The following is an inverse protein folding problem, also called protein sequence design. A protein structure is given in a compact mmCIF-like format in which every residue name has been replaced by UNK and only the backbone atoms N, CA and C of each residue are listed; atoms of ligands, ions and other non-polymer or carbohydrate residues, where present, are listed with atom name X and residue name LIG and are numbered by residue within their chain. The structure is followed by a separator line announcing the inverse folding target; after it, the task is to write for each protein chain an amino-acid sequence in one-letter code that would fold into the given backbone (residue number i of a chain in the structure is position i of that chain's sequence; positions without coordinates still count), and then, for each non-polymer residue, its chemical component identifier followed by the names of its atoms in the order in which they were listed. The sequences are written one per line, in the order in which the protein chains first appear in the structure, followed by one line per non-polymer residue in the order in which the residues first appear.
data_IF_431565804648
#
_entry.id   IF_431565804648
#
_cell.length_a   1.000
_cell.length_b   1.000
_cell.length_c   1.000
_cell.angle_alpha   90.00
_cell.angle_beta   90.00
_cell.angle_gamma   90.00
#
_symmetry.space_group_name_H-M   'P 1'
#
loop_
_entity.id
_entity.type
_entity.pdbx_description
1 polymer ?
#
# COMPACT_ATOMS: atom_id res chain seq x y z
N UNK A 1 11.68 -3.08 45.13
CA UNK A 1 11.15 -3.97 46.46
C UNK A 1 10.37 -4.73 45.96
N UNK A 2 10.18 -5.97 46.28
CA UNK A 2 9.81 -7.51 46.49
C UNK A 2 8.99 -8.19 45.17
N UNK A 3 9.36 -9.02 44.18
CA UNK A 3 9.26 -9.89 44.06
C UNK A 3 8.32 -10.57 44.49
N UNK A 4 7.02 -11.25 44.19
CA UNK A 4 5.77 -12.18 45.26
C UNK A 4 5.60 -13.11 44.09
N UNK A 5 5.40 -14.12 44.17
CA UNK A 5 6.14 -15.40 43.83
C UNK A 5 4.93 -16.29 43.10
N UNK A 6 4.46 -16.69 42.05
CA UNK A 6 3.07 -17.31 41.80
C UNK A 6 3.43 -18.34 41.46
N UNK A 7 3.60 -19.34 42.62
CA UNK A 7 4.19 -20.82 41.83
C UNK A 7 3.20 -21.58 43.33
N UNK A 8 2.26 -20.86 43.99
CA UNK A 8 1.46 -21.57 45.12
C UNK A 8 -0.06 -21.87 44.75
N UNK A 9 -0.81 -21.45 43.70
CA UNK A 9 -1.49 -21.65 43.18
C UNK A 9 -1.92 -22.60 42.39
N UNK A 10 -1.06 -22.98 41.85
CA UNK A 10 -1.24 -24.47 40.97
C UNK A 10 -1.38 -25.40 41.11
N UNK A 11 -0.99 -26.34 42.55
CA UNK A 11 -0.52 -27.42 43.23
C UNK A 11 -2.09 -27.72 43.96
N UNK A 12 -3.20 -26.99 43.71
CA UNK A 12 -4.62 -27.86 44.29
C UNK A 12 -6.00 -27.49 43.67
N UNK A 13 -5.57 -27.59 42.28
CA UNK A 13 -6.33 -28.19 40.98
C UNK A 13 -6.77 -29.61 40.85
N UNK A 14 -5.47 -30.16 41.06
CA UNK A 14 -5.20 -31.37 40.45
C UNK A 14 -5.43 -32.95 40.76
N UNK A 15 -6.25 -32.47 42.00
CA UNK A 15 -6.69 -33.64 43.16
C UNK A 15 -8.01 -34.08 43.05
N UNK A 16 -8.86 -33.31 42.03
CA UNK A 16 -10.94 -33.62 42.25
C UNK A 16 -11.22 -34.16 40.86
N UNK A 17 -10.40 -34.61 39.69
CA UNK A 17 -10.99 -35.36 38.31
C UNK A 17 -10.57 -36.66 38.34
N UNK A 18 -10.24 -37.45 39.29
CA UNK A 18 -10.11 -38.51 39.24
C UNK A 18 -10.93 -39.48 40.32
N UNK A 19 -11.97 -39.81 39.18
CA UNK A 19 -13.52 -40.46 39.63
C UNK A 19 -14.69 -40.42 39.05
N UNK A 20 -14.97 -41.68 38.53
CA UNK A 20 -16.06 -41.71 37.94
C UNK A 20 -16.03 -41.53 36.12
N UNK A 21 -15.62 -42.68 35.73
CA UNK A 21 -16.66 -43.54 35.03
C UNK A 21 -16.20 -45.00 34.08
N UNK A 22 -16.42 -45.61 35.36
CA UNK A 22 -16.84 -47.78 34.78
C UNK A 22 -18.48 -48.05 34.81
N UNK A 23 -18.98 -47.67 33.70
CA UNK A 23 -19.48 -49.53 33.23
C UNK A 23 -20.14 -49.35 31.78
N UNK A 24 -19.76 -50.45 31.03
CA UNK A 24 -20.65 -51.16 30.39
C UNK A 24 -20.77 -50.87 29.11
N UNK A 25 -20.24 -51.02 27.69
CA UNK A 25 -20.93 -51.70 26.65
C UNK A 25 -21.85 -51.97 26.06
N UNK A 26 -22.28 -51.52 24.78
CA UNK A 26 -22.83 -52.26 23.87
C UNK A 26 -22.15 -52.19 22.21
N UNK A 27 -21.88 -52.90 21.81
CA UNK A 27 -21.51 -53.46 20.59
C UNK A 27 -22.34 -53.04 19.60
N UNK A 28 -22.40 -52.68 17.96
CA UNK A 28 -21.04 -52.42 17.23
C UNK A 28 -21.92 -52.10 15.93
N UNK A 29 -21.05 -51.33 15.30
CA UNK A 29 -20.85 -51.22 13.47
C UNK A 29 -20.01 -49.61 13.17
N UNK A 30 -19.33 -50.04 12.13
CA UNK A 30 -18.01 -49.21 11.40
C UNK A 30 -16.91 -48.92 12.32
N UNK A 31 -15.82 -50.16 12.11
CA UNK A 31 -15.07 -49.78 12.28
C UNK A 31 -13.74 -50.02 11.03
N UNK A 32 -14.05 -49.76 10.12
CA UNK A 32 -12.99 -49.43 8.82
C UNK A 32 -12.48 -48.36 8.30
N UNK A 33 -13.28 -47.26 8.57
CA UNK A 33 -13.28 -46.17 7.55
C UNK A 33 -12.65 -44.65 8.16
N UNK A 34 -12.48 -45.00 9.44
CA UNK A 34 -11.53 -44.27 10.72
C UNK A 34 -9.98 -44.49 10.81
N UNK A 35 -9.47 -45.13 10.30
CA UNK A 35 -8.27 -45.17 9.99
C UNK A 35 -7.12 -44.57 9.10
N UNK A 36 -8.08 -44.15 7.96
CA UNK A 36 -7.17 -44.07 6.84
C UNK A 36 -7.35 -42.35 7.10
N UNK A 37 -8.50 -41.84 7.75
CA UNK A 37 -8.38 -40.28 7.70
C UNK A 37 -7.85 -39.67 9.12
N UNK A 38 -6.87 -40.47 9.75
CA UNK A 38 -6.35 -40.31 10.88
C UNK A 38 -4.84 -39.99 10.68
N UNK A 39 -4.24 -40.53 10.01
CA UNK A 39 -3.03 -40.40 9.23
C UNK A 39 -3.17 -39.49 8.31
N UNK A 40 -3.73 -38.91 8.05
CA UNK A 40 -3.42 -37.48 7.16
C UNK A 40 -3.67 -35.97 7.58
N UNK A 41 -4.07 -36.31 8.82
CA UNK A 41 -4.43 -35.15 10.00
C UNK A 41 -3.61 -34.77 10.94
N UNK A 42 -2.35 -35.71 10.72
CA UNK A 42 -1.37 -35.62 12.02
C UNK A 42 0.25 -35.15 10.90
N UNK A 43 0.05 -35.69 9.74
CA UNK A 43 1.28 -35.22 9.02
C UNK A 43 1.32 -33.75 8.92
N UNK A 44 0.34 -33.16 8.19
CA UNK A 44 -0.21 -31.87 8.09
C UNK A 44 -0.31 -31.11 9.23
N UNK A 45 -0.54 -31.51 10.48
CA UNK A 45 -0.86 -30.62 11.31
C UNK A 45 1.27 -30.66 11.89
N UNK A 46 1.85 -31.00 12.24
CA UNK A 46 3.05 -31.43 13.26
C UNK A 46 4.02 -30.30 11.74
N UNK A 47 3.53 -30.48 10.29
CA UNK A 47 4.65 -29.30 9.32
C UNK A 47 4.14 -28.22 9.66
N UNK A 48 2.66 -27.75 10.06
CA UNK A 48 2.10 -26.46 10.05
C UNK A 48 2.74 -25.88 11.48
N UNK A 49 3.01 -27.00 12.54
CA UNK A 49 3.39 -26.10 13.90
C UNK A 49 4.68 -26.63 14.12
N UNK A 50 5.89 -27.08 13.49
CA UNK A 50 7.09 -26.56 12.49
C UNK A 50 7.47 -25.17 12.07
N UNK A 51 6.25 -24.85 11.03
CA UNK A 51 6.13 -23.80 10.06
C UNK A 51 6.54 -22.28 11.44
N UNK A 52 4.86 -22.78 11.87
CA UNK A 52 4.63 -22.09 12.92
C UNK A 52 5.63 -21.47 14.04
N UNK A 53 6.53 -22.67 14.88
CA UNK A 53 7.33 -22.47 15.64
C UNK A 53 8.49 -21.63 14.28
N UNK A 54 8.97 -22.09 13.64
CA UNK A 54 10.25 -21.09 12.69
C UNK A 54 9.80 -19.80 12.55
N UNK A 55 8.29 -19.42 12.75
CA UNK A 55 7.98 -18.11 12.29
C UNK A 55 7.96 -17.33 14.12
N UNK A 56 7.62 -17.94 14.39
CA UNK A 56 7.33 -17.54 16.15
C UNK A 56 8.67 -17.03 16.30
N UNK A 57 9.72 -17.91 16.09
CA UNK A 57 11.20 -17.15 16.68
C UNK A 57 11.15 -16.34 15.60
N UNK A 58 10.62 -16.03 14.44
CA UNK A 58 10.77 -14.81 14.02
C UNK A 58 10.29 -13.19 14.96
N UNK A 59 8.98 -13.18 15.66
CA UNK A 59 8.50 -12.44 16.28
C UNK A 59 8.68 -11.33 17.37
N UNK A 60 9.49 -10.35 17.26
CA UNK A 60 10.28 -9.84 17.99
C UNK A 60 9.26 -8.62 18.00
N UNK A 61 8.80 -8.50 18.78
CA UNK A 61 7.61 -6.64 19.52
C UNK A 61 8.24 -5.66 18.54
N UNK A 62 6.83 -5.11 18.04
CA UNK A 62 6.94 -4.41 17.46
C UNK A 62 6.13 -3.14 18.63
N UNK A 63 7.27 -2.71 19.13
CA UNK A 63 6.78 -1.56 19.74
C UNK A 63 6.61 0.02 19.25
N UNK A 64 5.38 0.60 19.19
CA UNK A 64 5.63 1.52 18.48
C UNK A 64 6.22 2.75 19.01
N UNK A 65 7.26 2.86 18.86
CA UNK A 65 8.79 3.72 18.77
C UNK A 65 8.80 3.88 17.16
N UNK A 66 8.39 4.91 16.22
CA UNK A 66 8.98 5.20 15.25
C UNK A 66 10.08 5.81 15.27
N UNK A 67 11.11 4.09 15.41
CA UNK A 67 12.43 4.39 15.73
C UNK A 67 12.90 4.61 13.97
N UNK A 68 13.41 6.12 13.97
CA UNK A 68 13.82 6.62 12.46
C UNK A 68 15.37 5.81 12.66
N UNK A 69 16.14 6.12 11.79
CA UNK A 69 17.55 5.35 11.28
C UNK A 69 18.18 5.61 10.16
N UNK A 70 19.35 6.39 10.13
CA UNK A 70 20.23 6.31 8.96
C UNK A 70 20.75 5.43 7.80
N UNK A 71 19.85 5.01 6.68
CA UNK A 71 19.71 3.91 5.96
C UNK A 71 20.98 4.84 5.09
N UNK A 72 21.98 3.42 4.92
CA UNK A 72 23.12 4.08 3.67
C UNK A 72 22.83 3.39 2.30
N UNK A 73 23.07 4.44 1.43
CA UNK A 73 23.17 4.15 0.12
C UNK A 73 24.45 3.47 -0.94
N UNK A 74 25.46 3.57 0.05
CA UNK A 74 26.27 2.36 -0.88
C UNK A 74 25.96 1.25 -1.39
N UNK A 75 24.90 0.60 -1.12
CA UNK A 75 24.52 -0.44 -1.94
C UNK A 75 22.77 -0.64 -2.22
N UNK A 76 22.57 1.09 -2.81
CA UNK A 76 21.41 1.46 -3.86
C UNK A 76 21.79 1.37 -5.07
N UNK A 77 20.70 0.50 -5.96
CA UNK A 77 21.15 0.36 -7.00
C UNK A 77 19.80 1.54 -7.78
N UNK A 78 19.41 2.36 -7.09
CA UNK A 78 18.55 3.53 -7.76
C UNK A 78 19.72 4.81 -7.50
N UNK A 79 19.95 5.17 -6.26
CA UNK A 79 20.64 6.60 -5.83
C UNK A 79 22.20 6.08 -5.75
N UNK A 80 22.47 5.74 -6.80
CA UNK A 80 24.20 5.16 -7.14
C UNK A 80 25.30 6.48 -6.97
N UNK A 81 24.67 7.11 -7.47
CA UNK A 81 25.70 8.53 -7.25
C UNK A 81 25.68 9.20 -5.80
N UNK A 82 24.88 8.51 -5.16
CA UNK A 82 25.40 8.88 -3.24
C UNK A 82 25.59 7.92 -2.46
N UNK A 83 27.08 7.07 -3.16
CA UNK A 83 27.24 5.75 -2.14
C UNK A 83 27.80 6.28 -0.90
N UNK A 84 28.11 7.07 -0.63
CA UNK A 84 28.72 7.74 0.96
C UNK A 84 28.05 8.94 1.63
N UNK A 85 26.33 8.81 1.10
CA UNK A 85 25.57 9.40 1.78
C UNK A 85 24.27 8.11 2.61
N UNK A 86 23.26 8.66 3.68
CA UNK A 86 22.46 8.31 4.50
C UNK A 86 21.33 8.98 4.28
N UNK A 87 20.23 8.68 4.19
CA UNK A 87 18.84 8.76 4.13
C UNK A 87 18.12 8.43 5.61
N UNK A 88 17.00 9.47 6.15
CA UNK A 88 16.52 9.02 7.17
C UNK A 88 15.32 8.40 6.71
N UNK A 89 15.06 6.96 7.39
CA UNK A 89 13.87 6.34 6.75
C UNK A 89 13.32 5.35 8.26
N UNK A 90 12.52 4.79 8.43
CA UNK A 90 12.11 4.02 9.59
C UNK A 90 12.83 2.83 9.16
N UNK A 91 13.15 2.40 10.75
CA UNK A 91 14.02 1.50 10.58
C UNK A 91 13.96 0.13 10.55
N UNK A 92 12.67 -0.19 10.14
CA UNK A 92 12.30 -1.13 9.04
C UNK A 92 12.86 -1.04 7.50
N UNK A 93 13.19 -0.40 7.30
CA UNK A 93 13.50 0.06 6.17
C UNK A 93 15.06 -0.62 5.33
N UNK A 94 15.22 -1.28 4.60
CA UNK A 94 16.09 -2.37 3.68
C UNK A 94 16.65 -1.12 2.44
N UNK A 95 17.90 -0.95 2.18
CA UNK A 95 18.09 -0.47 0.65
C UNK A 95 17.45 -0.86 -0.52
N UNK A 96 17.42 -2.31 -0.46
CA UNK A 96 16.45 -3.21 -1.72
C UNK A 96 14.92 -2.43 -1.50
N UNK A 97 14.29 -2.57 0.03
CA UNK A 97 12.80 -1.70 -0.13
C UNK A 97 12.68 -0.76 -0.58
N UNK A 98 13.88 0.21 -0.34
CA UNK A 98 13.93 1.81 -0.76
C UNK A 98 13.90 1.55 -2.47
N UNK A 99 15.10 0.96 -2.86
CA UNK A 99 15.15 0.70 -4.29
C UNK A 99 13.93 0.00 -4.93
N UNK A 100 13.15 -0.87 -4.55
CA UNK A 100 11.80 -1.12 -4.60
C UNK A 100 10.79 -0.56 -4.78
N UNK A 101 10.55 0.13 -3.77
CA UNK A 101 9.62 1.46 -4.09
C UNK A 101 10.04 2.64 -4.82
N UNK A 102 11.03 3.20 -4.72
CA UNK A 102 11.39 3.82 -5.76
C UNK A 102 10.74 3.31 -7.13
N UNK A 103 11.27 1.91 -7.66
CA UNK A 103 11.38 1.64 -9.00
C UNK A 103 9.87 1.43 -9.24
N UNK A 104 9.30 1.11 -8.40
CA UNK A 104 7.75 0.41 -8.82
C UNK A 104 6.60 1.97 -8.91
N UNK A 105 7.31 3.27 -7.65
CA UNK A 105 6.23 4.38 -7.89
C UNK A 105 5.38 4.38 -9.19
N UNK A 106 5.89 4.62 -9.85
CA UNK A 106 4.94 5.27 -11.41
C UNK A 106 4.77 3.87 -11.53
N UNK A 107 4.81 3.06 -11.58
CA UNK A 107 4.25 1.67 -12.57
C UNK A 107 3.34 0.81 -11.41
N UNK A 108 3.22 1.13 -9.67
CA UNK A 108 2.48 0.27 -9.18
C UNK A 108 0.96 1.20 -9.66
N UNK A 109 -0.14 0.50 -9.44
CA UNK A 109 -1.13 0.66 -9.47
C UNK A 109 -2.19 1.58 -7.90
N UNK A 110 -1.25 1.83 -6.78
CA UNK A 110 -1.38 1.77 -5.71
C UNK A 110 -0.62 3.38 -5.87
N UNK A 111 0.10 3.61 -6.31
CA UNK A 111 1.29 4.67 -6.44
C UNK A 111 0.00 5.35 -7.50
N UNK A 112 -0.35 5.42 -8.19
CA UNK A 112 -1.22 6.00 -9.33
C UNK A 112 -2.14 6.25 -9.02
N UNK A 113 -3.03 5.36 -8.14
CA UNK A 113 -4.38 5.93 -7.40
C UNK A 113 -4.03 6.77 -6.87
N UNK A 114 -2.85 7.09 -5.89
CA UNK A 114 -2.61 7.77 -4.46
C UNK A 114 -2.78 9.09 -5.50
N UNK A 115 -2.02 9.47 -6.35
CA UNK A 115 -1.49 10.50 -7.05
C UNK A 115 -2.69 10.88 -8.01
N UNK A 116 -3.27 10.22 -8.50
CA UNK A 116 -5.11 10.36 -8.88
C UNK A 116 -5.80 11.35 -7.96
N UNK A 117 -5.59 10.60 -6.59
CA UNK A 117 -6.57 11.14 -5.99
C UNK A 117 -6.16 12.18 -5.06
N UNK A 118 -4.64 12.45 -5.17
CA UNK A 118 -4.02 14.09 -4.47
C UNK A 118 -4.56 14.81 -5.48
N UNK A 119 -4.28 14.70 -6.80
CA UNK A 119 -4.16 15.89 -7.87
C UNK A 119 -5.25 15.95 -8.67
N UNK A 120 -6.58 15.05 -8.54
CA UNK A 120 -7.52 14.97 -9.50
C UNK A 120 -7.37 14.88 -10.89
N UNK A 121 -6.47 13.55 -10.92
CA UNK A 121 -6.47 13.50 -12.33
C UNK A 121 -6.43 11.86 -12.55
N UNK A 122 -6.51 11.46 -13.61
CA UNK A 122 -6.09 10.26 -14.20
C UNK A 122 -5.25 10.08 -14.93
N UNK A 123 -4.14 10.13 -14.19
CA UNK A 123 -2.66 9.80 -14.65
C UNK A 123 -2.09 8.09 -14.62
N UNK A 124 -1.68 7.82 -15.79
CA UNK A 124 -1.43 6.45 -16.00
C UNK A 124 0.09 6.07 -15.87
N UNK A 125 1.03 6.99 -14.87
CA UNK A 125 2.50 7.00 -14.51
C UNK A 125 3.47 7.17 -15.87
N UNK A 126 2.89 7.77 -16.63
CA UNK A 126 3.82 8.12 -18.15
C UNK A 126 4.27 9.60 -18.10
N UNK A 127 5.45 9.77 -18.86
CA UNK A 127 5.70 11.26 -19.12
C UNK A 127 6.79 11.85 -18.30
N UNK A 128 6.71 11.68 -16.59
CA UNK A 128 7.76 11.72 -15.75
C UNK A 128 9.08 11.68 -16.28
N UNK A 129 10.16 12.51 -16.11
CA UNK A 129 11.54 12.45 -15.71
C UNK A 129 11.98 12.53 -14.80
N UNK A 130 13.27 12.20 -14.25
CA UNK A 130 13.94 12.75 -13.60
C UNK A 130 13.49 11.79 -12.24
N UNK A 131 12.56 10.88 -12.54
CA UNK A 131 11.83 10.29 -10.80
C UNK A 131 12.69 10.17 -9.99
N UNK A 132 13.66 9.19 -10.40
CA UNK A 132 14.84 8.32 -9.97
C UNK A 132 15.75 9.79 -9.04
N UNK A 133 16.57 10.36 -9.56
CA UNK A 133 16.93 11.19 -9.72
C UNK A 133 16.73 12.14 -8.60
N UNK A 134 15.09 12.83 -9.06
CA UNK A 134 14.72 14.08 -7.98
C UNK A 134 14.21 13.15 -6.35
N UNK A 135 14.00 11.92 -6.62
CA UNK A 135 13.79 11.64 -5.59
C UNK A 135 14.52 11.38 -4.37
N UNK A 136 15.93 10.61 -4.71
CA UNK A 136 17.23 10.47 -4.64
C UNK A 136 17.15 11.66 -3.78
N UNK A 137 17.59 12.41 -4.41
CA UNK A 137 18.38 14.21 -4.30
C UNK A 137 17.25 14.44 -3.29
N UNK A 138 15.94 14.46 -3.28
CA UNK A 138 14.86 14.97 -2.13
C UNK A 138 15.42 14.36 -0.86
N UNK A 139 15.71 13.20 -0.90
CA UNK A 139 15.67 12.33 0.46
C UNK A 139 17.04 13.15 1.10
N UNK A 140 17.82 13.24 0.35
CA UNK A 140 19.00 13.78 1.21
C UNK A 140 19.24 15.33 1.22
N UNK A 141 18.85 15.92 1.07
CA UNK A 141 18.16 17.80 1.59
C UNK A 141 16.98 17.54 2.07
N UNK A 142 16.27 16.65 2.36
CA UNK A 142 15.05 16.92 3.21
C UNK A 142 15.39 17.71 4.68
N UNK A 143 14.60 18.36 4.95
CA UNK A 143 15.05 19.35 6.36
C UNK A 143 15.07 18.54 7.47
N UNK A 144 14.43 17.68 7.73
CA UNK A 144 14.35 16.45 8.73
C UNK A 144 15.87 15.55 8.30
N UNK A 145 16.71 15.21 7.33
CA UNK A 145 17.38 14.31 7.27
C UNK A 145 18.88 14.89 8.14
N UNK A 146 18.85 14.69 9.49
CA UNK A 146 20.29 14.56 9.92
C UNK A 146 21.16 13.90 9.83
N UNK A 147 20.86 12.66 9.02
CA UNK A 147 21.83 11.25 9.00
C UNK A 147 23.34 11.53 8.42
N UNK A 148 23.50 12.97 7.02
CA UNK A 148 24.70 13.10 6.76
C UNK A 148 25.25 14.39 7.04
N UNK A 149 24.98 14.67 8.77
CA UNK A 149 25.24 16.42 9.37
C UNK A 149 26.27 15.20 11.04
N UNK A 150 26.40 14.16 10.51
CA UNK A 150 27.30 13.62 11.73
C UNK A 150 28.53 14.22 12.12
N UNK A 151 29.49 15.18 11.14
CA UNK A 151 30.58 16.23 11.11
C UNK A 151 30.24 17.30 11.05
N UNK A 152 29.42 17.88 11.77
CA UNK A 152 29.15 19.45 11.82
C UNK A 152 30.18 20.08 13.57
N UNK A 153 31.55 20.25 12.87
CA UNK A 153 32.38 20.95 14.00
C UNK A 153 32.52 22.77 12.98
N UNK A 154 31.69 23.07 13.76
CA UNK A 154 31.90 24.65 13.18
C UNK A 154 32.59 25.45 12.01
N UNK A 155 32.35 24.55 11.48
CA UNK A 155 32.91 25.09 9.69
C UNK A 155 31.71 25.05 9.14
N UNK A 156 30.73 26.00 8.11
CA UNK A 156 29.55 26.28 7.07
C UNK A 156 30.04 26.01 6.02
N UNK A 157 31.30 25.09 5.62
CA UNK A 157 31.55 24.82 4.43
C UNK A 157 30.70 23.14 4.18
N UNK A 158 29.61 23.22 3.26
CA UNK A 158 29.77 22.15 2.67
C UNK A 158 29.18 21.13 2.82
N UNK A 159 28.05 20.60 3.35
CA UNK A 159 27.85 19.30 2.93
C UNK A 159 28.30 18.52 2.08
N UNK A 160 29.29 16.80 2.25
CA UNK A 160 29.67 16.21 1.38
C UNK A 160 28.39 15.73 0.39
N UNK A 161 27.38 16.15 0.13
CA UNK A 161 25.97 15.55 -0.23
C UNK A 161 26.37 16.38 -1.18
N UNK A 162 26.49 15.68 -3.12
CA UNK A 162 26.70 16.92 -4.20
C UNK A 162 25.54 16.53 -4.59
N UNK A 163 24.86 17.72 -4.91
CA UNK A 163 23.43 18.04 -5.34
C UNK A 163 23.26 17.87 -7.16
N UNK A 164 21.68 17.75 -7.48
CA UNK A 164 22.06 17.53 -9.00
C UNK A 164 21.77 18.82 -9.33
N UNK A 165 21.82 18.86 -10.60
CA UNK A 165 22.11 19.81 -11.63
C UNK A 165 20.83 20.87 -11.72
N UNK A 166 20.77 22.06 -11.79
CA UNK A 166 19.48 22.94 -12.26
C UNK A 166 18.75 22.38 -12.94
N UNK A 167 19.54 22.15 -14.12
CA UNK A 167 18.91 21.70 -15.61
C UNK A 167 17.94 20.63 -15.33
N UNK A 168 18.56 19.70 -14.65
CA UNK A 168 17.87 18.32 -14.21
C UNK A 168 16.42 18.31 -13.26
N UNK A 169 16.99 19.20 -12.33
CA UNK A 169 15.75 19.69 -11.46
C UNK A 169 14.71 20.02 -11.99
N UNK A 170 15.18 21.10 -12.73
CA UNK A 170 13.92 22.20 -13.67
C UNK A 170 13.32 21.03 -14.71
N UNK A 171 13.95 20.28 -14.97
CA UNK A 171 13.44 18.67 -16.05
C UNK A 171 12.16 18.06 -15.81
N UNK A 172 12.68 18.04 -14.37
CA UNK A 172 11.64 17.33 -13.36
C UNK A 172 10.05 17.61 -13.56
N UNK A 173 10.39 18.99 -12.46
CA UNK A 173 10.00 20.12 -12.77
C UNK A 173 8.61 20.31 -14.07
N UNK A 174 9.39 20.74 -15.13
CA UNK A 174 8.48 20.56 -16.61
C UNK A 174 8.11 19.18 -16.75
N UNK A 175 8.54 18.31 -16.48
CA UNK A 175 8.02 17.07 -16.91
C UNK A 175 6.59 16.78 -15.80
N UNK A 176 6.68 17.25 -14.69
CA UNK A 176 5.17 17.02 -13.91
C UNK A 176 4.28 18.38 -13.87
N UNK A 177 4.73 19.25 -14.71
CA UNK A 177 3.96 20.64 -14.88
C UNK A 177 3.50 20.28 -16.19
N UNK A 178 3.91 19.52 -17.38
CA UNK A 178 3.14 19.04 -18.27
C UNK A 178 2.31 18.11 -18.25
N UNK A 179 2.61 17.31 -17.45
CA UNK A 179 1.10 16.19 -16.56
C UNK A 179 0.00 16.87 -16.34
N UNK A 180 0.24 18.15 -15.35
CA UNK A 180 -0.59 18.93 -14.68
C UNK A 180 -1.62 19.94 -15.64
N UNK A 181 -0.29 20.11 -17.01
CA UNK A 181 -1.55 20.81 -18.05
C UNK A 181 -1.85 19.74 -18.86
N UNK A 182 -2.10 18.29 -18.75
CA UNK A 182 -2.54 17.89 -20.02
C UNK A 182 -4.38 17.25 -19.64
N UNK A 183 -5.05 18.42 -19.93
CA UNK A 183 -6.68 18.09 -20.19
C UNK A 183 -7.15 16.54 -19.98
N UNK A 184 -6.49 15.90 -20.53
CA UNK A 184 -7.41 14.59 -20.62
C UNK A 184 -6.30 13.44 -19.19
N UNK A 185 -5.21 14.00 -19.02
CA UNK A 185 -5.14 12.92 -17.87
C UNK A 185 -5.43 14.14 -16.56
N UNK A 186 -5.51 15.56 -16.61
CA UNK A 186 -4.76 16.36 -15.41
C UNK A 186 -6.35 17.64 -15.86
N UNK A 187 -7.71 17.32 -15.43
CA UNK A 187 -8.42 18.02 -16.26
C UNK A 187 -8.61 19.52 -15.11
N UNK A 188 -8.75 21.00 -16.05
CA UNK A 188 -9.03 22.15 -15.07
C UNK A 188 -10.11 22.36 -14.39
N UNK A 189 -11.09 21.80 -14.78
CA UNK A 189 -12.44 22.21 -14.45
C UNK A 189 -12.48 20.71 -13.90
N UNK A 190 -13.60 21.02 -12.86
CA UNK A 190 -14.79 20.44 -12.57
C UNK A 190 -15.38 19.49 -13.76
N UNK A 191 -16.16 20.51 -14.99
CA UNK A 191 -16.74 19.37 -15.66
C UNK A 191 -15.90 18.94 -16.70
N UNK A 192 -15.20 19.58 -16.81
CA UNK A 192 -13.80 17.92 -17.81
C UNK A 192 -13.62 17.18 -16.64
N UNK A 193 -13.48 17.12 -15.23
CA UNK A 193 -13.42 15.72 -14.68
C UNK A 193 -14.53 15.16 -14.45
N UNK A 194 -15.79 15.43 -14.35
CA UNK A 194 -17.54 14.78 -14.23
C UNK A 194 -17.15 14.14 -15.77
N UNK A 195 -16.63 14.59 -17.03
CA UNK A 195 -16.80 14.13 -18.12
C UNK A 195 -15.92 13.25 -18.08
N UNK A 196 -14.56 12.96 -17.60
CA UNK A 196 -13.90 12.30 -18.28
C UNK A 196 -14.14 10.52 -17.03
N UNK A 197 -14.86 10.66 -15.53
CA UNK A 197 -15.03 10.44 -14.95
C UNK A 197 -16.19 9.34 -15.48
N UNK A 198 -17.36 10.46 -16.02
CA UNK A 198 -18.24 9.14 -16.49
C UNK A 198 -17.70 8.45 -17.78
N UNK A 199 -16.48 8.90 -18.24
CA UNK A 199 -16.04 7.60 -19.55
C UNK A 199 -15.75 6.76 -19.16
N UNK A 200 -14.35 7.07 -18.00
CA UNK A 200 -14.14 5.85 -17.90
C UNK A 200 -14.59 4.91 -16.57
N UNK A 201 -15.90 4.85 -16.13
CA UNK A 201 -16.96 4.69 -14.81
C UNK A 201 -18.40 3.49 -15.73
N UNK A 202 -17.82 2.53 -15.14
CA UNK A 202 -19.06 1.26 -15.66
C UNK A 202 -20.25 1.28 -14.95
N UNK A 203 -21.29 1.65 -15.04
CA UNK A 203 -22.39 1.38 -14.19
C UNK A 203 -23.07 2.80 -12.78
N UNK A 204 -21.75 2.55 -11.64
CA UNK A 204 -22.78 3.31 -10.82
C UNK A 204 -22.34 4.75 -10.67
N UNK A 205 -21.50 5.24 -11.24
CA UNK A 205 -21.74 7.19 -11.22
C UNK A 205 -23.05 7.33 -12.19
N UNK A 206 -23.70 6.47 -13.44
CA UNK A 206 -24.27 6.76 -13.85
C UNK A 206 -25.52 6.90 -14.00
N UNK A 207 -26.28 6.79 -12.18
CA UNK A 207 -27.33 7.05 -11.85
C UNK A 207 -27.39 8.29 -11.41
N UNK A 208 -26.11 9.36 -11.15
CA UNK A 208 -26.46 10.64 -10.41
C UNK A 208 -26.38 11.24 -12.19
N UNK A 209 -27.40 12.37 -11.76
CA UNK A 209 -27.54 13.48 -13.04
C UNK A 209 -26.21 14.92 -12.59
N UNK A 210 -25.59 15.10 -13.38
CA UNK A 210 -24.30 15.98 -13.81
C UNK A 210 -24.10 16.79 -12.92
N UNK A 211 -25.21 17.73 -12.06
CA UNK A 211 -25.35 18.98 -11.55
C UNK A 211 -25.11 17.71 -10.25
N UNK A 212 -25.41 16.95 -9.90
CA UNK A 212 -25.33 16.29 -8.35
C UNK A 212 -23.99 16.02 -8.21
N UNK A 213 -23.13 15.85 -9.32
CA UNK A 213 -22.27 15.28 -9.30
C UNK A 213 -20.96 16.05 -9.26
N UNK A 214 -21.42 17.56 -9.87
CA UNK A 214 -20.56 18.75 -9.61
C UNK A 214 -20.65 18.93 -8.65
N UNK A 215 -22.15 19.36 -7.69
CA UNK A 215 -21.94 19.92 -6.83
C UNK A 215 -20.62 19.25 -5.17
N UNK A 216 -21.00 17.47 -5.78
CA UNK A 216 -20.47 16.72 -4.84
C UNK A 216 -18.55 16.66 -5.19
N UNK A 217 -18.47 16.84 -6.22
CA UNK A 217 -16.56 16.82 -6.58
C UNK A 217 -16.45 18.71 -6.14
N UNK A 218 -16.94 19.73 -5.76
CA UNK A 218 -16.82 20.85 -6.06
C UNK A 218 -15.48 21.34 -4.81
N UNK A 219 -15.72 20.84 -4.12
CA UNK A 219 -14.79 20.94 -2.43
C UNK A 219 -12.79 19.93 -3.10
N UNK A 220 -13.46 18.76 -3.23
CA UNK A 220 -12.34 17.97 -4.12
C UNK A 220 -11.80 18.56 -5.08
N UNK A 221 -12.61 19.17 -6.18
CA UNK A 221 -11.37 19.78 -7.36
C UNK A 221 -10.57 21.02 -7.04
N UNK A 222 -11.17 21.91 -5.94
CA UNK A 222 -10.38 22.91 -5.81
C UNK A 222 -9.13 22.63 -5.05
N UNK A 223 -9.15 21.52 -3.87
CA UNK A 223 -7.91 20.92 -3.21
C UNK A 223 -7.57 20.41 -3.78
N UNK A 224 -7.50 19.75 -5.05
CA UNK A 224 -6.87 18.67 -6.17
C UNK A 224 -5.99 20.03 -6.96
N UNK A 225 -6.84 21.30 -7.40
CA UNK A 225 -5.79 21.97 -8.05
C UNK A 225 -4.97 22.83 -7.57
N UNK A 226 -5.27 23.20 -6.09
CA UNK A 226 -4.26 23.87 -5.02
C UNK A 226 -3.22 22.81 -5.12
N UNK A 227 -3.50 21.50 -4.61
CA UNK A 227 -2.05 20.46 -4.44
C UNK A 227 -1.34 20.58 -5.40
N UNK A 228 -1.85 20.59 -7.01
CA UNK A 228 -0.48 20.39 -7.91
C UNK A 228 0.00 21.94 -7.80
N UNK A 229 -0.80 23.32 -7.57
CA UNK A 229 -0.12 24.78 -7.49
C UNK A 229 0.89 24.65 -6.87
N UNK A 230 0.80 24.26 -6.06
CA UNK A 230 1.64 23.87 -4.73
C UNK A 230 2.76 22.85 -4.50
N UNK A 231 2.66 21.84 -5.10
CA UNK A 231 3.89 21.01 -5.52
C UNK A 231 4.20 21.68 -6.54
N UNK A 232 4.20 22.08 -7.61
CA UNK A 232 4.86 22.92 -8.51
C UNK A 232 5.50 24.01 -7.85
N UNK A 233 5.19 24.95 -7.03
CA UNK A 233 5.74 25.94 -6.27
C UNK A 233 6.82 25.61 -5.75
N UNK A 234 6.82 24.27 -4.53
CA UNK A 234 7.34 23.53 -3.63
C UNK A 234 8.18 23.18 -4.58
N UNK A 235 8.13 22.11 -5.88
CA UNK A 235 9.68 21.79 -6.55
C UNK A 235 10.36 22.73 -6.80
N UNK A 236 9.72 23.60 -7.62
CA UNK A 236 10.59 25.12 -7.72
C UNK A 236 11.51 25.53 -7.01
N UNK A 237 11.10 26.30 -5.91
CA UNK A 237 11.55 26.92 -4.97
C UNK A 237 12.80 25.48 -4.10
N UNK A 238 12.45 24.53 -4.56
CA UNK A 238 13.46 23.68 -3.97
C UNK A 238 14.37 23.50 -4.98
N UNK A 239 14.03 23.41 -6.38
CA UNK A 239 15.21 23.65 -7.20
C UNK A 239 16.12 24.78 -7.15
N UNK A 240 15.97 25.69 -7.09
CA UNK A 240 16.35 26.92 -7.13
C UNK A 240 17.16 27.31 -5.88
N UNK A 241 16.60 26.29 -4.19
CA UNK A 241 17.69 26.45 -3.10
C UNK A 241 18.68 25.91 -2.74
N UNK A 242 18.52 23.91 -3.37
CA UNK A 242 19.16 23.24 -3.38
C UNK A 242 19.86 22.80 -4.32
N UNK A 243 19.72 23.07 -5.47
CA UNK A 243 20.43 22.43 -6.83
C UNK A 243 20.97 23.55 -7.81
N UNK A 244 22.13 23.28 -8.13
CA UNK A 244 23.58 24.43 -8.53
C UNK A 244 23.87 23.82 -10.56
N UNK A 245 24.35 24.85 -11.10
CA UNK A 245 24.90 24.25 -12.57
C UNK A 245 26.66 23.65 -12.31
N UNK A 246 27.04 23.99 -10.88
CA UNK A 246 28.56 23.57 -11.02
C UNK A 246 28.88 22.34 -9.59
N UNK A 247 29.27 21.55 -10.38
CA UNK A 247 29.68 20.71 -9.56
C UNK A 247 28.45 19.91 -9.45
N UNK A 248 27.24 19.47 -10.01
CA UNK A 248 26.18 18.73 -9.58
C UNK A 248 26.07 17.43 -10.66
N UNK A 249 25.71 16.91 -10.25
CA UNK A 249 24.47 15.29 -10.56
C UNK A 249 23.56 15.24 -11.78
N UNK A 250 23.77 14.93 -13.22
CA UNK A 250 22.76 15.21 -14.16
C UNK A 250 21.94 14.00 -13.69
N UNK A 251 22.03 12.98 -13.55
CA UNK A 251 21.28 11.67 -13.57
C UNK A 251 21.63 10.49 -12.44
N UNK A 252 20.89 9.76 -12.45
CA UNK A 252 21.38 8.34 -11.99
C UNK A 252 21.32 7.68 -13.09
N UNK A 253 22.51 6.16 -13.05
CA UNK A 253 22.51 5.68 -14.13
C UNK A 253 21.40 4.76 -14.28
N UNK A 254 20.70 4.54 -14.12
CA UNK A 254 19.43 3.97 -14.39
C UNK A 254 18.47 5.07 -15.67
N UNK A 255 18.60 6.24 -15.18
CA UNK A 255 17.97 7.44 -16.35
C UNK A 255 18.81 8.16 -17.13
N UNK A 256 20.59 8.24 -17.02
CA UNK A 256 20.92 8.33 -17.74
C UNK A 256 20.42 8.02 -19.58
N UNK A 257 20.43 6.80 -19.74
CA UNK A 257 20.10 6.31 -20.94
C UNK A 257 19.04 6.43 -21.57
N UNK A 258 18.03 6.97 -20.92
CA UNK A 258 16.55 7.26 -21.45
C UNK A 258 16.06 8.38 -20.81
N UNK A 259 16.98 9.53 -21.46
CA UNK A 259 16.50 10.94 -21.59
C UNK A 259 15.98 11.07 -19.89
N UNK A 260 16.32 10.89 -18.90
CA UNK A 260 15.57 11.11 -17.83
C UNK A 260 14.23 10.15 -17.34
N UNK A 261 13.42 9.42 -18.28
CA UNK A 261 13.28 8.38 -18.24
C UNK A 261 13.27 7.22 -17.18
N UNK A 262 12.92 6.63 -16.44
CA UNK A 262 12.92 5.21 -15.83
C UNK A 262 13.06 4.18 -17.16
N UNK A 263 13.67 3.24 -16.97
CA UNK A 263 13.94 2.17 -18.00
C UNK A 263 12.69 1.43 -18.41
N UNK A 264 11.88 1.17 -17.56
CA UNK A 264 10.44 0.29 -17.37
C UNK A 264 9.35 1.38 -18.19
N UNK A 265 9.48 2.50 -18.37
CA UNK A 265 8.66 3.25 -19.33
C UNK A 265 9.59 3.73 -20.65
N UNK A 266 9.81 2.66 -21.18
CA UNK A 266 10.10 3.11 -22.78
C UNK A 266 9.42 3.18 -23.76
N UNK A 267 8.03 3.40 -23.83
CA UNK A 267 7.54 4.13 -24.27
C UNK A 267 6.98 5.74 -24.27
N UNK A 268 7.44 5.69 -22.47
CA UNK A 268 7.59 7.35 -22.49
C UNK A 268 8.54 8.57 -23.34
N UNK A 269 9.68 7.09 -22.81
CA UNK A 269 11.19 7.87 -23.98
C UNK A 269 10.93 7.76 -25.49
N UNK A 270 10.59 6.87 -26.35
CA UNK A 270 10.24 6.55 -27.57
C UNK A 270 9.39 8.02 -27.87
N UNK A 271 7.74 8.42 -26.74
CA UNK A 271 7.32 9.02 -27.60
C UNK A 271 7.82 10.83 -27.57
N UNK A 272 8.24 10.60 -26.08
CA UNK A 272 9.21 12.27 -26.14
C UNK A 272 10.61 12.32 -27.11
N UNK A 273 11.15 11.14 -27.59
CA UNK A 273 12.40 11.21 -29.01
C UNK A 273 11.33 11.69 -29.77
N UNK A 274 10.41 10.85 -30.12
CA UNK A 274 9.60 11.35 -31.47
C UNK A 274 9.29 12.88 -31.84
N UNK A 275 8.98 13.48 -30.89
CA UNK A 275 8.55 14.62 -30.34
C UNK A 275 9.77 15.59 -30.53
N UNK A 276 11.02 15.35 -30.08
CA UNK A 276 12.48 16.17 -29.37
C UNK A 276 13.55 15.40 -30.06
N UNK A 277 13.37 14.92 -31.36
CA UNK A 277 14.54 13.98 -32.05
C UNK A 277 16.36 14.88 -31.78
N UNK A 278 15.99 16.57 -31.93
CA UNK A 278 17.10 16.82 -31.93
C UNK A 278 17.42 16.86 -30.47
N UNK A 279 17.25 16.65 -29.27
CA UNK A 279 17.86 16.65 -28.00
C UNK A 279 18.72 15.73 -27.55
N UNK A 280 19.84 16.06 -27.33
CA UNK A 280 21.42 15.18 -27.68
C UNK A 280 21.10 13.93 -27.04
N UNK A 281 20.23 13.88 -25.43
CA UNK A 281 19.52 12.16 -25.11
C UNK A 281 19.23 11.44 -26.05
N UNK A 282 18.27 12.03 -27.48
CA UNK A 282 17.39 10.90 -28.40
C UNK A 282 18.99 10.57 -29.36
N UNK A 283 19.67 11.43 -29.73
CA UNK A 283 20.58 11.16 -30.45
C UNK A 283 21.40 9.93 -30.25
N UNK A 284 21.41 8.93 -31.46
CA UNK A 284 22.29 7.29 -31.36
C UNK A 284 21.47 6.68 -30.33
N UNK A 285 20.31 6.60 -29.51
CA UNK A 285 19.85 5.23 -28.69
C UNK A 285 18.51 5.18 -29.48
N UNK A 286 18.15 5.39 -30.43
CA UNK A 286 16.99 4.63 -30.96
C UNK A 286 16.93 4.06 -32.00
N UNK A 287 18.50 3.40 -32.23
CA UNK A 287 19.25 2.40 -32.84
C UNK A 287 19.74 1.47 -32.02
N UNK A 288 19.91 1.84 -30.68
CA UNK A 288 20.49 0.54 -30.28
C UNK A 288 19.68 -0.09 -29.23
N UNK A 289 18.35 0.54 -29.46
CA UNK A 289 17.10 -0.66 -28.17
C UNK A 289 17.13 -1.52 -28.86
N UNK A 290 17.28 -2.88 -28.16
CA UNK A 290 16.37 -3.77 -28.27
C UNK A 290 15.18 -3.92 -29.05
N UNK A 291 14.74 -3.15 -29.86
CA UNK A 291 13.52 -3.75 -30.29
C UNK A 291 13.50 -5.65 -30.05
N UNK A 292 13.00 -5.83 -29.02
CA UNK A 292 12.62 -7.18 -29.05
C UNK A 292 12.02 -7.50 -30.28
N UNK A 293 12.03 -7.63 -31.52
CA UNK A 293 11.61 -8.44 -32.71
C UNK A 293 10.76 -9.41 -31.93
N UNK A 294 9.21 -9.11 -31.89
CA UNK A 294 8.18 -9.79 -31.19
C UNK A 294 9.11 -11.44 -31.78
N UNK A 295 9.23 -12.13 -31.07
CA UNK A 295 9.97 -13.16 -30.85
C UNK A 295 8.86 -14.31 -31.27
N UNK A 296 8.80 -14.47 -32.69
CA UNK A 296 7.85 -15.52 -32.88
C UNK A 296 7.52 -16.33 -32.53
N UNK A 297 6.89 -16.63 -30.93
CA UNK A 297 6.82 -17.52 -30.05
C UNK A 297 6.54 -18.86 -30.48
N UNK A 298 7.90 -19.68 -30.46
CA UNK A 298 7.32 -21.22 -31.51
C UNK A 298 6.88 -21.87 -30.21
N UNK A 299 5.77 -21.54 -30.15
CA UNK A 299 5.04 -22.40 -29.17
C UNK A 299 5.24 -24.00 -29.32
N UNK A 300 5.57 -24.52 -28.54
CA UNK A 300 6.43 -26.04 -28.66
C UNK A 300 4.60 -26.43 -28.83
N UNK A 301 4.65 -27.65 -29.63
CA UNK A 301 3.15 -27.95 -29.67
C UNK A 301 2.61 -28.51 -27.89
N UNK A 302 3.32 -28.59 -26.98
CA UNK A 302 2.89 -28.97 -25.73
C UNK A 302 2.30 -27.89 -25.22
N UNK A 303 3.49 -26.44 -25.34
CA UNK A 303 2.64 -25.18 -25.27
C UNK A 303 1.02 -25.38 -25.65
N UNK A 304 0.98 -25.19 -26.62
CA UNK A 304 -0.65 -25.26 -27.27
C UNK A 304 -1.23 -26.47 -26.52
N UNK A 305 -1.56 -27.20 -25.94
CA UNK A 305 -2.00 -28.33 -25.33
C UNK A 305 -1.95 -28.13 -24.35
N UNK A 306 -0.91 -27.26 -23.35
CA UNK A 306 -1.20 -26.99 -22.26
C UNK A 306 -2.39 -25.54 -22.01
N UNK A 307 -2.39 -24.92 -23.23
CA UNK A 307 -3.34 -23.87 -23.19
C UNK A 307 -4.75 -24.56 -23.23
N UNK A 308 -4.76 -25.33 -24.40
CA UNK A 308 -6.11 -25.77 -24.63
C UNK A 308 -6.62 -26.79 -23.18
N UNK A 309 -5.74 -27.09 -22.42
CA UNK A 309 -6.72 -27.96 -21.40
C UNK A 309 -6.71 -26.84 -20.62
N UNK A 310 -5.90 -26.16 -19.47
CA UNK A 310 -5.72 -24.67 -19.02
C UNK A 310 -6.41 -23.60 -19.48
N UNK A 311 -6.86 -23.33 -20.43
CA UNK A 311 -8.29 -22.20 -20.19
C UNK A 311 -9.92 -22.59 -19.92
N UNK A 312 -9.59 -23.74 -20.31
CA UNK A 312 -11.25 -24.45 -19.81
C UNK A 312 -11.14 -24.54 -18.04
N UNK A 313 -10.46 -25.22 -17.77
CA UNK A 313 -10.21 -25.19 -16.33
C UNK A 313 -10.06 -23.61 -15.60
N UNK A 314 -9.53 -22.77 -16.18
CA UNK A 314 -9.51 -21.70 -15.51
C UNK A 314 -10.90 -20.56 -15.73
N UNK A 315 -11.53 -21.13 -17.21
CA UNK A 315 -12.92 -20.32 -16.59
C UNK A 315 -13.82 -21.27 -15.72
N UNK A 316 -13.63 -22.42 -15.89
CA UNK A 316 -14.88 -23.50 -14.94
C UNK A 316 -14.61 -22.72 -13.34
N UNK A 317 -13.03 -22.12 -13.19
CA UNK A 317 -12.66 -21.73 -11.55
C UNK A 317 -13.20 -20.38 -11.47
N UNK A 318 -12.79 -19.75 -12.69
CA UNK A 318 -13.22 -17.77 -12.42
C UNK A 318 -14.82 -17.97 -12.71
N UNK A 319 -15.61 -18.87 -13.72
CA UNK A 319 -17.00 -18.47 -13.93
C UNK A 319 -17.34 -19.43 -12.27
N UNK A 320 -16.80 -20.00 -11.31
CA UNK A 320 -17.24 -20.39 -10.07
C UNK A 320 -16.68 -19.39 -9.40
N UNK A 321 -15.24 -18.73 -9.27
CA UNK A 321 -15.06 -17.67 -8.12
C UNK A 321 -16.34 -16.36 -8.86
N UNK A 322 -16.33 -16.05 -10.07
CA UNK A 322 -17.86 -15.27 -10.16
C UNK A 322 -18.91 -15.19 -9.88
N UNK A 323 -19.48 -16.49 -9.95
CA UNK A 323 -20.39 -16.88 -9.40
C UNK A 323 -20.62 -16.86 -7.77
N UNK A 324 -19.60 -17.50 -7.33
CA UNK A 324 -19.81 -16.77 -5.92
C UNK A 324 -19.40 -15.15 -5.51
N UNK A 325 -18.62 -14.60 -6.15
CA UNK A 325 -18.26 -12.90 -5.91
C UNK A 325 -19.63 -12.12 -6.37
N UNK A 326 -20.30 -12.49 -7.24
CA UNK A 326 -21.68 -12.05 -7.29
C UNK A 326 -22.59 -12.24 -6.49
N UNK A 327 -22.41 -13.79 -5.95
CA UNK A 327 -23.31 -13.74 -4.92
C UNK A 327 -23.03 -12.71 -3.66
N UNK A 328 -21.76 -12.58 -3.70
CA UNK A 328 -21.53 -11.51 -2.33
C UNK A 328 -21.55 -9.79 -2.54
N UNK A 329 -21.71 -9.40 -3.25
CA UNK A 329 -22.37 -8.28 -3.86
C UNK A 329 -23.45 -8.13 -3.80
N UNK A 330 -24.31 -8.98 -3.66
CA UNK A 330 -26.43 -8.98 -3.23
C UNK A 330 -26.06 -9.17 -1.81
N UNK A 331 -25.07 -8.64 -0.92
CA UNK A 331 -25.04 -8.80 0.75
C UNK A 331 -24.46 -7.72 1.47
N UNK A 332 -23.71 -6.64 0.62
CA UNK A 332 -23.12 -5.27 0.95
C UNK A 332 -24.21 -4.22 0.35
N UNK A 333 -25.07 -4.02 1.67
CA UNK A 333 -25.51 -2.46 1.66
C UNK A 333 -24.92 -1.25 1.52
N UNK A 334 -25.26 -0.89 0.53
CA UNK A 334 -24.38 0.60 -0.44
C UNK A 334 -24.63 1.78 0.67
N UNK A 335 -25.34 1.30 1.50
CA UNK A 335 -25.51 2.59 2.98
C UNK A 335 -24.21 2.49 3.54
N UNK A 336 -22.95 1.89 3.15
CA UNK A 336 -22.14 1.68 4.11
C UNK A 336 -21.07 2.45 3.21
N UNK A 337 -21.18 3.10 2.33
CA UNK A 337 -20.00 3.43 1.90
C UNK A 337 -20.34 5.52 2.02
N UNK A 338 -19.58 5.53 2.64
CA UNK A 338 -19.60 7.51 3.00
C UNK A 338 -19.40 7.57 1.38
N UNK A 339 -19.87 8.89 0.63
CA UNK A 339 -20.15 9.73 -0.58
C UNK A 339 -18.27 10.47 -0.37
N UNK A 340 -17.76 10.80 0.52
CA UNK A 340 -16.55 11.61 0.45
C UNK A 340 -15.13 11.28 0.22
N UNK A 341 -14.78 9.67 0.08
CA UNK A 341 -13.48 9.18 -0.61
C UNK A 341 -12.45 9.57 0.33
N UNK A 342 -12.45 9.95 1.37
CA UNK A 342 -11.63 9.97 2.19
C UNK A 342 -11.41 8.85 3.63
N UNK A 343 -10.45 8.40 3.14
CA UNK A 343 -9.88 7.32 4.19
C UNK A 343 -10.17 7.26 5.55
N UNK A 344 -11.18 7.10 6.53
CA UNK A 344 -11.68 6.93 7.85
C UNK A 344 -12.05 5.56 8.15
N UNK A 345 -12.48 4.58 6.56
CA UNK A 345 -13.06 3.51 6.49
C UNK A 345 -11.91 2.29 7.31
N UNK A 346 -12.80 1.95 8.45
CA UNK A 346 -13.71 0.79 9.25
C UNK A 346 -13.03 1.16 10.60
N UNK A 347 -12.93 1.98 11.21
CA UNK A 347 -13.13 2.41 12.85
C UNK A 347 -14.74 2.51 12.83
N UNK A 348 -15.08 1.92 13.72
CA UNK A 348 -16.61 1.09 14.86
C UNK A 348 -16.61 1.57 16.62
N UNK A 349 -17.31 2.09 16.97
CA UNK A 349 -17.46 2.15 18.42
C UNK A 349 -18.09 0.77 18.89
N UNK A 350 -18.25 0.44 19.46
CA UNK A 350 -18.73 -0.98 20.57
C UNK A 350 -20.09 -0.18 21.10
N UNK A 351 -21.24 -0.21 20.60
CA UNK A 351 -22.75 0.00 21.35
C UNK A 351 -23.11 -1.06 22.52
N UNK A 352 -22.41 -2.19 22.20
CA UNK A 352 -22.99 -3.83 23.17
C UNK A 352 -21.88 -4.03 23.83
N UNK A 353 -21.78 -4.17 25.07
CA UNK A 353 -20.65 -5.15 25.20
C UNK A 353 -20.73 -6.61 25.09
N UNK A 354 -19.38 -7.40 25.36
CA UNK A 354 -19.28 -9.15 24.57
C UNK A 354 -18.46 -9.30 25.40
N UNK A 355 -18.96 -10.75 25.56
CA UNK A 355 -18.00 -11.92 26.85
C UNK A 355 -17.98 -13.14 25.31
N UNK A 356 -16.68 -13.13 25.58
CA UNK A 356 -16.67 -14.39 24.12
C UNK A 356 -16.64 -16.00 24.81
N UNK A 357 -16.76 -16.47 23.56
CA UNK A 357 -17.98 -17.92 24.09
C UNK A 357 -16.54 -19.24 23.85
N UNK A 358 -16.01 -18.83 22.69
CA UNK A 358 -14.83 -19.75 22.27
C UNK A 358 -13.80 -18.95 21.90
N UNK A 359 -12.27 -19.65 21.49
CA UNK A 359 -10.94 -18.61 21.44
C UNK A 359 -10.66 -18.06 20.54
N UNK A 360 -11.58 -18.11 19.57
CA UNK A 360 -11.39 -17.05 18.20
C UNK A 360 -12.45 -15.55 18.64
N UNK A 361 -12.80 -15.41 19.82
CA UNK A 361 -13.87 -14.61 19.90
C UNK A 361 -13.42 -13.57 21.05
N UNK A 362 -13.46 -11.89 20.82
CA UNK A 362 -13.08 -11.22 21.36
C UNK A 362 -13.76 -10.61 22.58
N UNK A 363 -13.44 -9.77 23.49
CA UNK A 363 -14.13 -9.07 24.65
C UNK A 363 -14.36 -7.69 24.01
N UNK A 364 -15.84 -7.01 24.16
CA UNK A 364 -15.80 -6.02 24.08
C UNK A 364 -16.27 -5.26 24.92
N UNK A 365 -15.81 -3.86 25.11
CA UNK A 365 -16.64 -3.05 26.39
C UNK A 365 -17.21 -1.72 25.83
N UNK A 366 -18.57 -1.47 25.58
CA UNK A 366 -18.84 -0.19 25.22
C UNK A 366 -17.79 1.27 25.22
N UNK A 367 -17.99 1.77 24.12
CA UNK A 367 -17.33 2.65 23.94
C UNK A 367 -15.69 2.28 23.10
N UNK A 368 -15.80 0.98 22.80
CA UNK A 368 -13.83 0.79 23.33
C UNK A 368 -14.07 0.80 20.83
N UNK A 369 -12.60 0.95 20.68
CA UNK A 369 -12.79 1.29 19.14
C UNK A 369 -12.47 0.23 18.37
N UNK A 370 -12.99 -0.42 17.48
CA UNK A 370 -12.33 -1.96 16.83
C UNK A 370 -12.35 -1.23 15.27
N UNK A 371 -11.32 -1.65 14.64
CA UNK A 371 -10.88 -1.50 13.45
C UNK A 371 -11.86 -2.65 12.62
N UNK A 372 -12.43 -2.95 11.77
CA UNK A 372 -12.96 -3.71 11.44
C UNK A 372 -12.28 -4.43 9.73
N UNK A 373 -11.93 -5.65 10.16
CA UNK A 373 -11.72 -6.19 8.30
C UNK A 373 -12.06 -6.84 7.71
N UNK A 374 -13.07 -7.59 8.44
CA UNK A 374 -13.62 -8.61 7.43
C UNK A 374 -15.03 -8.72 8.23
N UNK A 375 -16.48 -8.69 7.61
CA UNK A 375 -17.52 -9.31 8.23
C UNK A 375 -18.05 -10.34 7.38
N UNK A 376 -18.45 -11.41 8.48
CA UNK A 376 -18.95 -12.61 7.89
C UNK A 376 -20.83 -12.29 7.97
N UNK A 377 -21.01 -13.77 6.71
CA UNK A 377 -22.39 -13.30 6.32
C UNK A 377 -22.99 -13.70 7.66
N UNK A 378 -22.81 -14.67 8.42
CA UNK A 378 -23.67 -15.28 9.41
C UNK A 378 -23.77 -14.14 10.44
N UNK A 379 -23.68 -12.77 10.52
CA UNK A 379 -23.62 -11.62 11.55
C UNK A 379 -22.69 -11.46 12.60
N UNK A 380 -20.98 -12.25 11.71
CA UNK A 380 -20.10 -12.20 12.88
C UNK A 380 -19.21 -11.19 11.73
N UNK A 381 -17.94 -10.38 12.87
CA UNK A 381 -17.22 -9.74 12.28
C UNK A 381 -15.75 -9.81 12.62
N UNK A 382 -14.99 -9.89 11.84
CA UNK A 382 -13.14 -10.01 12.62
C UNK A 382 -12.77 -8.79 12.66
N UNK A 383 -11.78 -8.17 13.20
CA UNK A 383 -11.84 -6.91 13.60
C UNK A 383 -10.86 -6.76 15.20
N UNK A 384 -10.17 -5.74 14.91
CA UNK A 384 -9.11 -5.20 15.93
C UNK A 384 -9.85 -4.27 17.00
N UNK A 385 -10.15 -4.61 18.14
CA UNK A 385 -10.20 -3.58 19.33
C UNK A 385 -8.89 -3.16 19.27
N UNK A 386 -9.11 -1.74 19.07
CA UNK A 386 -7.50 -0.57 19.29
C UNK A 386 -7.52 -0.43 20.74
N UNK A 387 -8.70 -0.92 21.69
CA UNK A 387 -8.51 -0.53 23.16
C UNK A 387 -7.93 -1.28 23.66
N UNK A 388 -7.70 -2.29 23.83
CA UNK A 388 -7.40 -3.80 24.55
C UNK A 388 -6.72 -4.05 23.55
N UNK A 389 -6.06 -3.41 22.21
CA UNK A 389 -4.71 -4.31 21.40
C UNK A 389 -5.49 -5.51 21.22
N UNK A 390 -6.57 -6.60 21.15
CA UNK A 390 -6.88 -7.51 20.82
C UNK A 390 -7.37 -7.71 19.46
N UNK A 391 -7.36 -8.98 18.79
CA UNK A 391 -7.87 -9.05 17.13
C UNK A 391 -8.74 -10.83 17.53
N UNK A 392 -9.76 -10.28 16.74
CA UNK A 392 -10.55 -11.81 16.71
C UNK A 392 -12.46 -11.48 16.17
N UNK A 393 -13.11 -12.46 16.30
CA UNK A 393 -14.34 -11.90 16.29
C UNK A 393 -15.35 -11.81 17.21
N UNK A 394 -16.12 -11.45 16.83
CA UNK A 394 -17.82 -10.42 17.63
C UNK A 394 -19.13 -10.42 17.17
N UNK A 395 -19.74 -10.14 17.40
CA UNK A 395 -20.81 -9.96 16.53
C UNK A 395 -21.43 -8.48 15.92
N UNK A 396 -21.75 -8.35 14.15
CA UNK A 396 -21.47 -7.42 14.36
C UNK A 396 -23.06 -6.25 15.20
N UNK A 397 -23.79 -6.78 15.91
CA UNK A 397 -25.19 -6.49 16.40
C UNK A 397 -24.16 -5.41 17.72
N UNK A 398 -22.74 -5.57 17.68
CA UNK A 398 -22.07 -4.94 18.89
C UNK A 398 -21.68 -3.80 18.55
N UNK A 399 -21.32 -3.05 17.32
CA UNK A 399 -21.10 -1.89 16.49
C UNK A 399 -21.49 -1.19 16.19
N UNK A 400 -21.52 -0.32 15.91
CA UNK A 400 -21.73 1.47 14.66
C UNK A 400 -20.85 1.96 14.58
N UNK A 401 -20.77 2.57 13.02
CA UNK A 401 -19.75 3.39 12.68
C UNK A 401 -19.33 4.06 13.56
N UNK A 402 -18.29 4.63 13.41
CA UNK A 402 -17.61 5.57 14.00
C UNK A 402 -17.86 7.06 13.53
N UNK A 403 -19.05 7.57 14.18
CA UNK A 403 -18.86 9.25 13.21
C UNK A 403 -17.97 10.18 13.80
N UNK A 404 -17.14 10.91 13.29
CA UNK A 404 -16.44 12.26 13.70
C UNK A 404 -16.94 13.51 13.60
N UNK A 405 -17.89 14.14 14.58
CA UNK A 405 -18.44 15.43 14.43
C UNK A 405 -19.77 15.63 14.88
N UNK A 406 -19.98 15.14 16.46
CA UNK A 406 -20.54 16.34 17.46
C UNK A 406 -20.38 16.03 19.05
N UNK A 407 -19.32 16.32 19.73
CA UNK A 407 -19.01 16.38 20.97
C UNK A 407 -19.11 18.01 21.08
N UNK A 408 -20.35 18.60 20.78
CA UNK A 408 -20.31 19.94 21.40
C UNK A 408 -20.90 20.04 23.17
N UNK A 409 -19.14 20.43 23.65
CA UNK A 409 -20.25 20.94 25.13
C UNK A 409 -21.88 21.26 25.50
N UNK A 410 -21.93 20.23 25.69
CA UNK A 410 -23.28 20.91 26.81
C UNK A 410 -24.32 19.95 27.76
N UNK A 411 -23.41 19.65 28.85
CA UNK A 411 -23.85 18.87 29.86
C UNK A 411 -23.28 19.49 31.34
N UNK A 412 -22.56 20.77 31.35
CA UNK A 412 -22.77 21.41 33.56
C UNK A 412 -24.01 22.14 33.18
N UNK A 413 -24.31 22.05 34.45
CA UNK A 413 -25.77 22.19 34.90
C UNK A 413 -27.12 21.14 34.45
N UNK A 414 -27.40 20.89 35.48
CA UNK A 414 -28.17 20.79 36.96
C UNK A 414 -27.62 19.77 37.85
#
# INVERSE_FOLDING_TARGET
MKILNITSIIRNFFFTVNNINNNNQSYYHNHTLIKKSIYSFYSKRIYHLLLLYLFCLKGIEANNSTDYTCLSLLSSSVCTEWPNNYVSVSSKWTVAMLDADLKTWKDSSWHIKDFNNNYGCFWNGRGLQYLYTFSCFRMLFEKDNDCNNINRSSDKSRSNVIPICKTTCEAYYHSLKTIFNDEKQCPPTIEHYIKILKKNDDKKVLEKNESDLIHLNEIYMVEALNARSKTLQDINEYCNEYSTEDNCINDVVDERNFCGFSPNSINSFLEYCSEHSNAECCKNKLEDMPFTKSSKLKLSIWSIICILIHLPLMTIIFGFMHYKNRRLEKYMDPKLLNPDGLATFNKHIVIHPYNPIIEDEIKLNIGDIILIQDIFNDGWVHGINCTSNTEGTFPVACISPYELGNFNESSSVS
#
